data_IF_528278207845
#
_entry.id   IF_528278207845
#
_cell.length_a   1.000
_cell.length_b   1.000
_cell.length_c   1.000
_cell.angle_alpha   90.00
_cell.angle_beta   90.00
_cell.angle_gamma   90.00
#
_symmetry.space_group_name_H-M   'P 1'
#
loop_
_entity.id
_entity.type
_entity.pdbx_description
1 polymer ?
#
# COMPACT_ATOMS: atom_id res chain seq x y z
N UNK A 1 42.74 19.69 -28.23
CA UNK A 1 41.06 20.37 -27.87
C UNK A 1 39.78 20.17 -28.04
N UNK A 2 38.78 19.61 -28.22
CA UNK A 2 38.40 19.74 -26.09
C UNK A 2 37.28 18.25 -25.93
N UNK A 3 37.07 17.91 -25.13
CA UNK A 3 35.82 17.04 -24.75
C UNK A 3 34.45 17.53 -25.06
N UNK A 4 33.31 15.86 -25.81
CA UNK A 4 32.38 16.11 -25.92
C UNK A 4 31.59 15.06 -25.34
N UNK A 5 31.23 14.94 -24.22
CA UNK A 5 30.01 14.30 -23.41
C UNK A 5 29.10 13.26 -24.08
N UNK A 6 28.42 11.85 -23.29
CA UNK A 6 27.30 11.99 -22.66
C UNK A 6 27.18 10.53 -23.22
N UNK A 7 26.66 10.00 -22.35
CA UNK A 7 25.64 8.58 -21.75
C UNK A 7 24.92 8.17 -22.86
N UNK A 8 24.39 6.83 -22.93
CA UNK A 8 23.08 6.52 -22.85
C UNK A 8 23.35 4.72 -23.13
N UNK A 9 22.88 4.93 -21.81
CA UNK A 9 22.74 2.81 -21.57
C UNK A 9 21.10 2.90 -22.26
N UNK A 10 21.55 1.96 -23.19
CA UNK A 10 20.07 1.39 -23.84
C UNK A 10 20.27 -0.28 -23.60
N UNK A 11 19.62 -0.94 -22.96
CA UNK A 11 19.04 -2.26 -22.61
C UNK A 11 18.80 -2.87 -24.16
N UNK A 12 19.70 -3.71 -24.43
CA UNK A 12 19.02 -4.95 -25.77
C UNK A 12 19.17 -5.93 -25.15
N UNK A 13 17.76 -6.44 -24.71
CA UNK A 13 17.75 -7.69 -24.54
C UNK A 13 17.84 -8.66 -25.74
N UNK A 14 18.90 -10.04 -25.99
CA UNK A 14 19.28 -10.70 -27.19
C UNK A 14 18.51 -12.13 -26.48
N UNK A 15 17.41 -12.83 -26.91
CA UNK A 15 16.93 -13.52 -26.57
C UNK A 15 17.89 -14.80 -27.80
N UNK A 16 18.40 -15.57 -26.38
CA UNK A 16 19.29 -16.86 -26.58
C UNK A 16 18.26 -18.10 -26.94
N UNK A 17 17.61 -18.69 -27.85
CA UNK A 17 16.81 -20.02 -27.61
C UNK A 17 18.28 -20.99 -28.04
N UNK A 18 18.75 -21.84 -27.02
CA UNK A 18 19.27 -23.22 -27.74
C UNK A 18 18.39 -24.17 -26.86
N UNK A 19 17.55 -24.85 -27.90
CA UNK A 19 16.61 -26.01 -27.42
C UNK A 19 17.59 -27.05 -27.04
N UNK A 20 18.02 -28.06 -26.30
CA UNK A 20 19.02 -28.94 -25.83
C UNK A 20 17.86 -29.85 -25.17
N UNK A 21 17.36 -30.91 -26.01
CA UNK A 21 16.51 -32.23 -25.71
C UNK A 21 17.45 -32.84 -24.62
N UNK A 22 16.71 -32.83 -23.21
CA UNK A 22 16.89 -33.34 -21.93
C UNK A 22 15.64 -33.57 -20.88
N UNK A 23 15.29 -34.76 -20.52
CA UNK A 23 14.18 -34.95 -20.05
C UNK A 23 14.71 -35.03 -18.33
N UNK A 24 14.06 -33.69 -17.64
CA UNK A 24 14.20 -32.99 -16.47
C UNK A 24 13.08 -32.59 -16.64
N UNK A 25 11.64 -33.16 -16.18
CA UNK A 25 10.38 -32.79 -15.63
C UNK A 25 11.25 -31.41 -14.65
N UNK A 26 11.08 -30.16 -15.33
CA UNK A 26 11.19 -28.86 -14.76
C UNK A 26 9.44 -29.12 -13.53
N UNK A 27 9.66 -29.36 -12.56
CA UNK A 27 8.50 -28.86 -11.71
C UNK A 27 8.53 -27.46 -11.44
N UNK A 28 7.89 -27.03 -13.02
CA UNK A 28 7.64 -25.59 -12.43
C UNK A 28 6.96 -25.48 -11.53
N UNK A 29 7.26 -24.99 -10.36
CA UNK A 29 6.84 -24.29 -9.07
C UNK A 29 5.74 -23.50 -9.71
N UNK A 30 4.69 -23.59 -9.56
CA UNK A 30 3.53 -22.75 -9.85
C UNK A 30 4.26 -21.02 -9.34
N UNK A 31 4.27 -20.58 -9.96
CA UNK A 31 5.11 -19.48 -9.52
C UNK A 31 4.20 -18.30 -8.34
N UNK A 32 4.86 -18.67 -7.62
CA UNK A 32 4.03 -18.06 -6.01
C UNK A 32 3.46 -16.49 -6.53
N UNK A 33 2.27 -16.22 -7.12
CA UNK A 33 2.06 -14.94 -7.07
C UNK A 33 2.06 -14.20 -6.25
N UNK A 34 3.15 -13.46 -6.03
CA UNK A 34 3.41 -12.40 -5.13
C UNK A 34 1.62 -11.58 -4.95
N UNK A 35 1.31 -11.77 -3.67
CA UNK A 35 0.36 -11.02 -3.96
C UNK A 35 0.34 -9.49 -4.22
N UNK A 36 -0.30 -8.69 -5.12
CA UNK A 36 -0.22 -7.69 -5.48
C UNK A 36 0.10 -6.39 -4.63
N UNK A 37 0.64 -5.21 -4.76
CA UNK A 37 0.65 -4.26 -3.53
C UNK A 37 0.32 -3.01 -4.45
N UNK A 38 -0.45 -2.07 -3.90
CA UNK A 38 -0.29 -0.75 -4.01
C UNK A 38 -0.37 0.22 -2.58
N UNK A 39 -0.08 1.43 -3.40
CA UNK A 39 0.32 2.61 -2.25
C UNK A 39 -0.99 3.12 -1.87
N UNK A 40 -1.13 3.23 -0.39
CA UNK A 40 -2.04 4.00 0.27
C UNK A 40 -2.25 4.35 1.28
N UNK A 41 -2.79 5.42 1.37
CA UNK A 41 -2.24 7.00 2.11
C UNK A 41 -3.42 6.77 3.51
N UNK A 42 -2.30 6.98 4.97
CA UNK A 42 -3.02 7.38 5.75
C UNK A 42 -2.51 8.14 6.44
N UNK A 43 -3.59 9.20 6.73
CA UNK A 43 -3.30 10.94 7.02
C UNK A 43 -3.69 10.75 8.51
N UNK A 44 -3.48 11.52 9.61
CA UNK A 44 -3.89 12.30 10.70
C UNK A 44 -4.18 13.42 10.61
N UNK A 45 -5.01 14.16 10.24
CA UNK A 45 -5.66 15.33 10.53
C UNK A 45 -6.43 15.61 11.34
N UNK A 46 -6.66 14.82 13.14
CA UNK A 46 -7.04 15.15 14.07
C UNK A 46 -6.14 15.93 14.96
N UNK A 47 -6.40 16.18 15.81
CA UNK A 47 -6.18 16.66 17.22
C UNK A 47 -4.99 16.44 18.03
N UNK A 48 -5.06 15.09 17.58
CA UNK A 48 -5.06 13.59 18.68
C UNK A 48 -3.77 12.68 17.81
N UNK A 49 -2.82 12.18 18.51
CA UNK A 49 -1.97 11.06 18.15
C UNK A 49 -3.03 9.91 17.80
N UNK A 50 -3.05 9.31 16.60
CA UNK A 50 -3.78 8.58 16.44
C UNK A 50 -2.97 6.93 15.61
N UNK A 51 -3.65 5.48 15.42
CA UNK A 51 -3.23 4.52 14.47
C UNK A 51 -4.59 4.31 13.62
N UNK A 52 -4.18 4.60 12.57
CA UNK A 52 -5.26 4.57 11.24
C UNK A 52 -4.58 3.07 10.67
N UNK A 53 -5.62 2.05 10.26
CA UNK A 53 -5.41 1.11 9.67
C UNK A 53 -6.06 0.93 8.60
N UNK A 54 -5.58 0.20 7.21
CA UNK A 54 -5.92 0.24 6.10
C UNK A 54 -6.28 -1.66 6.24
N UNK A 55 -7.37 -2.19 6.01
CA UNK A 55 -7.43 -3.96 5.75
C UNK A 55 -7.79 -3.75 4.74
N UNK A 56 -7.44 -4.97 3.96
CA UNK A 56 -7.95 -5.53 2.93
C UNK A 56 -7.86 -7.02 3.09
N UNK A 57 -8.56 -8.10 2.22
CA UNK A 57 -9.05 -9.12 1.50
C UNK A 57 -7.89 -10.22 2.81
N UNK A 58 -6.76 -9.74 2.74
CA UNK A 58 -4.97 -10.70 2.80
C UNK A 58 -4.28 -9.67 3.54
N UNK A 59 -4.25 -8.47 4.26
CA UNK A 59 -3.55 -8.02 4.74
C UNK A 59 -4.06 -6.60 5.42
N UNK A 60 -3.58 -6.23 6.69
CA UNK A 60 -3.65 -5.42 7.41
C UNK A 60 -2.54 -4.19 7.50
N UNK A 61 -2.58 -3.02 7.02
CA UNK A 61 -1.19 -2.16 7.24
C UNK A 61 -1.78 -0.83 8.12
N UNK A 62 -1.05 -0.70 9.41
CA UNK A 62 -0.84 0.45 10.58
C UNK A 62 -0.51 1.05 10.00
N UNK A 63 -0.54 2.42 10.59
CA UNK A 63 0.66 3.76 10.59
C UNK A 63 0.90 3.87 11.64
N UNK A 64 0.83 3.04 12.61
CA UNK A 64 1.22 3.25 13.97
C UNK A 64 0.68 4.32 14.89
N UNK A 65 1.35 5.14 15.35
CA UNK A 65 1.15 5.97 16.07
C UNK A 65 1.69 7.29 15.46
N UNK A 66 0.66 7.95 14.30
CA UNK A 66 0.73 9.20 13.68
C UNK A 66 0.81 10.37 14.37
N UNK A 67 1.56 11.01 14.44
CA UNK A 67 0.77 12.33 15.04
C UNK A 67 0.08 13.68 14.55
N UNK A 68 -0.60 14.41 14.63
CA UNK A 68 -1.59 15.48 14.04
C UNK A 68 -1.10 15.77 13.12
N UNK A 69 -1.63 16.26 12.04
CA UNK A 69 -1.15 16.98 11.04
C UNK A 69 -0.32 16.14 10.09
N UNK A 70 0.07 14.65 10.18
CA UNK A 70 1.07 13.80 9.55
C UNK A 70 0.07 12.90 8.53
N UNK A 71 0.72 12.63 7.34
CA UNK A 71 0.22 11.76 6.07
C UNK A 71 1.69 10.70 5.83
N UNK A 72 1.33 9.70 5.62
CA UNK A 72 2.21 9.02 4.98
C UNK A 72 1.67 8.00 4.55
N UNK A 73 2.36 7.51 3.21
CA UNK A 73 2.13 6.02 2.05
C UNK A 73 2.64 5.20 2.36
N UNK A 74 2.17 4.24 2.18
CA UNK A 74 2.38 2.67 2.96
C UNK A 74 2.08 1.55 1.91
N UNK A 75 2.86 0.51 1.37
CA UNK A 75 2.27 -0.08 0.54
C UNK A 75 1.73 -1.13 1.47
N UNK A 76 0.25 -1.54 0.59
CA UNK A 76 -0.48 -2.74 0.81
C UNK A 76 -0.88 -3.45 0.28
N UNK A 77 -0.52 -5.00 0.60
CA UNK A 77 -1.11 -6.28 -0.43
C UNK A 77 -2.19 -6.44 -0.19
N UNK A 78 -2.69 -7.27 -1.44
CA UNK A 78 -4.15 -7.27 -1.63
C UNK A 78 -4.79 -7.90 -2.48
N UNK A 79 -5.73 -8.31 -2.47
CA UNK A 79 -6.41 -9.40 -3.55
C UNK A 79 -7.09 -8.96 -4.64
N UNK A 80 -7.65 -8.20 -4.40
CA UNK A 80 -9.06 -7.75 -5.11
C UNK A 80 -9.12 -5.94 -4.67
N UNK A 81 -9.59 -5.57 -5.47
CA UNK A 81 -9.58 -3.94 -5.02
C UNK A 81 -10.85 -3.76 -4.48
N UNK A 82 -12.16 -4.65 -3.71
CA UNK A 82 -13.35 -4.49 -3.03
C UNK A 82 -13.07 -5.11 -1.83
N UNK A 83 -13.56 -4.80 -0.62
CA UNK A 83 -13.89 -5.37 0.64
C UNK A 83 -12.85 -4.54 1.66
N UNK A 84 -11.87 -3.26 0.89
CA UNK A 84 -11.18 -2.35 1.84
C UNK A 84 -12.14 -1.36 3.03
N UNK A 85 -11.30 -1.88 4.29
CA UNK A 85 -11.84 -0.86 5.22
C UNK A 85 -11.05 0.01 6.16
N UNK A 86 -11.29 0.89 6.29
CA UNK A 86 -10.02 1.56 7.40
C UNK A 86 -10.36 1.50 8.96
N UNK A 87 -9.95 1.60 9.72
CA UNK A 87 -9.69 2.09 11.41
C UNK A 87 -9.10 2.84 11.90
N UNK A 88 -9.19 3.71 12.43
CA UNK A 88 -8.62 4.71 13.30
C UNK A 88 -9.11 4.62 14.80
N UNK A 89 -7.75 4.83 15.65
CA UNK A 89 -7.75 4.45 17.74
C UNK A 89 -7.11 6.07 17.70
N UNK A 90 -7.80 7.12 17.97
CA UNK A 90 -7.00 8.02 18.66
C UNK A 90 -6.22 7.36 20.48
N UNK A 91 -5.27 7.90 20.62
CA UNK A 91 -4.38 7.53 21.27
C UNK A 91 -4.99 8.20 22.59
N UNK A 92 -4.99 7.12 23.72
CA UNK A 92 -5.86 7.59 24.89
C UNK A 92 -7.56 8.10 24.79
N UNK A 93 -7.86 8.00 23.86
CA UNK A 93 -9.50 7.64 23.66
C UNK A 93 -9.77 6.13 23.62
N UNK A 94 -10.97 6.26 24.41
CA UNK A 94 -11.39 5.00 24.52
C UNK A 94 -13.04 4.89 23.00
N UNK A 95 -12.70 4.45 21.72
CA UNK A 95 -13.32 4.29 20.33
C UNK A 95 -12.10 4.13 19.54
N UNK A 96 -13.01 2.81 18.33
CA UNK A 96 -12.44 2.82 16.96
C UNK A 96 -13.51 3.45 16.07
N UNK A 97 -12.49 3.92 15.21
CA UNK A 97 -13.48 4.60 14.37
C UNK A 97 -13.34 3.88 12.98
N UNK A 98 -14.38 3.28 11.98
CA UNK A 98 -14.60 2.41 10.98
C UNK A 98 -15.44 3.04 10.15
N UNK A 99 -14.84 2.95 8.71
CA UNK A 99 -15.58 2.96 7.91
C UNK A 99 -16.41 1.81 6.82
N UNK A 100 -16.97 2.18 6.33
CA UNK A 100 -17.79 0.86 5.82
C UNK A 100 -16.25 -0.18 4.44
N UNK A 101 -16.97 -0.83 3.71
CA UNK A 101 -16.31 -1.60 2.86
C UNK A 101 -16.31 -0.67 2.09
N UNK A 102 -15.31 -0.33 1.28
CA UNK A 102 -14.33 -0.08 -0.23
C UNK A 102 -14.40 -0.27 -1.19
N UNK A 103 -14.29 0.14 -2.56
CA UNK A 103 -13.37 0.23 -3.34
C UNK A 103 -11.97 0.83 -3.23
N UNK A 104 -10.61 -0.21 -3.57
CA UNK A 104 -9.78 1.01 -3.46
C UNK A 104 -9.71 1.87 -5.12
N UNK A 105 -10.06 1.27 -5.90
CA UNK A 105 -10.25 2.31 -6.88
C UNK A 105 -10.73 3.42 -7.29
N UNK A 106 -11.56 3.50 -5.93
CA UNK A 106 -12.20 5.12 -5.47
C UNK A 106 -11.71 6.31 -4.50
N UNK A 107 -10.84 4.86 -3.44
CA UNK A 107 -10.66 5.48 -2.62
C UNK A 107 -8.74 5.11 -2.19
N UNK A 108 -8.31 6.23 -2.16
CA UNK A 108 -6.62 5.97 -2.20
C UNK A 108 -5.91 6.38 -1.07
N UNK A 109 -6.73 7.04 0.13
CA UNK A 109 -6.33 7.46 1.58
C UNK A 109 -6.96 7.65 2.32
N UNK A 110 -7.11 7.06 4.15
CA UNK A 110 -7.61 7.24 4.84
C UNK A 110 -7.66 8.18 5.84
N UNK A 111 -8.15 9.22 6.09
CA UNK A 111 -8.13 10.24 6.40
C UNK A 111 -8.61 10.21 7.92
N UNK A 112 -8.11 10.20 8.94
CA UNK A 112 -8.54 10.54 10.56
C UNK A 112 -8.95 12.22 10.50
N UNK A 113 -10.13 12.58 10.69
CA UNK A 113 -10.56 14.10 11.00
C UNK A 113 -11.33 14.21 12.58
N UNK A 114 -11.16 14.96 12.98
CA UNK A 114 -11.83 15.39 13.98
C UNK A 114 -11.01 16.27 15.33
N UNK A 115 -11.66 16.28 16.49
CA UNK A 115 -11.49 17.39 17.40
C UNK A 115 -10.73 16.56 18.42
N UNK A 116 -10.10 17.12 19.79
CA UNK A 116 -9.96 16.40 21.02
C UNK A 116 -11.42 15.65 21.59
N UNK A 117 -12.60 16.03 20.99
CA UNK A 117 -13.32 15.56 21.80
C UNK A 117 -14.21 14.40 20.59
N UNK A 118 -14.05 14.47 19.32
CA UNK A 118 -14.32 13.60 18.74
C UNK A 118 -13.50 12.88 17.68
N UNK A 119 -13.01 11.88 17.42
CA UNK A 119 -11.97 11.70 16.02
C UNK A 119 -12.86 10.79 14.80
N UNK A 120 -13.38 10.77 14.01
CA UNK A 120 -13.87 10.30 12.49
C UNK A 120 -12.96 9.86 11.53
N UNK A 121 -13.15 9.01 10.54
CA UNK A 121 -12.29 8.10 10.06
C UNK A 121 -12.96 8.67 8.03
N UNK A 122 -12.23 9.27 7.10
CA UNK A 122 -12.98 9.88 6.15
C UNK A 122 -12.50 8.99 5.09
N UNK A 123 -12.75 8.59 3.99
CA UNK A 123 -12.35 7.89 2.80
C UNK A 123 -12.83 9.07 1.49
N UNK A 124 -11.19 9.29 0.86
CA UNK A 124 -10.70 10.05 0.07
C UNK A 124 -9.83 9.26 -0.78
#
# INVERSE_FOLDING_TARGET
>A
MPRIIKRTTRLAAVAGMVAATGAAMMVVAPASYAAPSAAFRLSNFSATIANICVHTDIATKCSGNLAAGKSEVYHVAYKGPQNWYCTATAKGLSGTASTPYFSRDNVKECAEVGNIFGASIMLK
#
